data_IF_621709158486
#
_entry.id   IF_621709158486
#
_cell.length_a   1.000
_cell.length_b   1.000
_cell.length_c   1.000
_cell.angle_alpha   90.00
_cell.angle_beta   90.00
_cell.angle_gamma   90.00
#
_symmetry.space_group_name_H-M   'P 1'
#
loop_
_entity.id
_entity.type
_entity.pdbx_description
1 polymer ?
#
# COMPACT_ATOMS: atom_id res chain seq x y z
N UNK A 1 35.54 -19.11 21.23
CA UNK A 1 34.91 -18.40 20.55
C UNK A 1 34.57 -18.76 19.48
N UNK A 2 33.02 -18.68 19.00
CA UNK A 2 32.66 -19.76 17.41
C UNK A 2 31.17 -18.28 17.66
N UNK A 3 31.62 -17.56 16.92
CA UNK A 3 30.57 -16.54 16.75
C UNK A 3 29.71 -17.08 15.03
N UNK A 4 28.26 -17.33 15.66
CA UNK A 4 27.25 -17.50 14.57
C UNK A 4 25.93 -16.56 15.16
N UNK A 5 26.04 -15.26 14.82
CA UNK A 5 24.75 -15.03 15.05
C UNK A 5 24.56 -15.02 13.78
N UNK A 6 22.79 -16.14 13.66
CA UNK A 6 21.86 -15.74 12.89
C UNK A 6 21.07 -14.95 13.00
N UNK A 7 21.79 -14.39 11.87
CA UNK A 7 20.63 -13.24 11.03
C UNK A 7 19.63 -13.50 10.37
N UNK A 8 18.15 -13.61 11.19
CA UNK A 8 16.92 -14.08 10.61
C UNK A 8 16.93 -13.14 9.48
N UNK A 9 16.45 -13.36 7.87
CA UNK A 9 15.96 -12.90 7.01
C UNK A 9 14.64 -11.94 7.94
N UNK A 10 13.94 -11.63 8.00
CA UNK A 10 12.92 -10.58 8.19
C UNK A 10 12.72 -10.28 6.93
N UNK A 11 11.84 -11.35 6.24
CA UNK A 11 10.87 -11.30 5.21
C UNK A 11 9.71 -10.33 5.63
N UNK A 12 9.62 -9.43 5.23
CA UNK A 12 8.93 -8.70 5.51
C UNK A 12 7.68 -8.52 4.47
N UNK A 13 6.83 -9.62 4.26
CA UNK A 13 5.83 -10.22 3.32
C UNK A 13 5.68 -9.47 2.95
N UNK A 14 5.72 -8.45 1.88
CA UNK A 14 4.29 -7.83 1.11
C UNK A 14 3.08 -8.58 1.55
N UNK A 15 2.12 -8.32 2.59
CA UNK A 15 0.54 -9.23 2.87
C UNK A 15 0.27 -8.69 1.50
N UNK A 16 0.02 -9.57 0.64
CA UNK A 16 -0.99 -9.19 0.10
C UNK A 16 -2.56 -9.58 0.58
N UNK A 17 -2.58 -8.11 1.36
CA UNK A 17 -4.00 -8.40 2.20
C UNK A 17 -5.06 -8.46 1.62
N UNK A 18 -6.12 -9.75 2.30
CA UNK A 18 -7.52 -9.87 1.31
C UNK A 18 -8.51 -8.35 1.48
N UNK A 19 -8.83 -8.73 0.06
CA UNK A 19 -9.28 -7.48 -0.87
C UNK A 19 -10.20 -6.80 0.25
N UNK A 20 -10.55 -5.77 1.30
CA UNK A 20 -12.03 -5.58 2.04
C UNK A 20 -12.72 -5.15 0.97
N UNK A 21 -14.35 -5.73 1.08
CA UNK A 21 -15.40 -4.49 1.28
C UNK A 21 -14.90 -2.82 0.54
N UNK A 22 -14.54 -2.42 1.57
CA UNK A 22 -14.51 -0.84 1.70
C UNK A 22 -13.42 -0.76 0.62
N UNK A 23 -12.64 -1.42 0.06
CA UNK A 23 -11.39 -1.32 -1.25
C UNK A 23 -12.15 -1.28 -2.67
N UNK A 24 -13.26 -2.66 -2.45
CA UNK A 24 -14.02 -2.65 -3.86
C UNK A 24 -15.15 -1.62 -3.85
N UNK A 25 -15.90 -0.92 -2.44
CA UNK A 25 -16.61 0.34 -2.46
C UNK A 25 -15.39 1.66 -2.61
N UNK A 26 -14.39 1.73 -2.23
CA UNK A 26 -14.35 3.24 -1.83
C UNK A 26 -12.73 3.51 -3.08
N UNK A 27 -12.07 2.20 -3.61
CA UNK A 27 -10.72 2.54 -4.37
C UNK A 27 -11.19 2.01 -5.78
N UNK A 28 -12.80 1.31 -6.04
CA UNK A 28 -12.93 1.15 -7.37
C UNK A 28 -12.42 2.28 -8.48
N UNK A 29 -12.40 3.74 -8.13
CA UNK A 29 -12.77 4.54 -9.37
C UNK A 29 -11.13 4.91 -9.05
N UNK A 30 -10.42 5.29 -8.03
CA UNK A 30 -8.70 4.97 -8.40
C UNK A 30 -8.09 4.32 -8.46
N UNK A 31 -8.84 3.30 -8.46
CA UNK A 31 -8.27 2.16 -8.81
C UNK A 31 -8.44 1.80 -10.48
N UNK A 32 -9.47 2.23 -11.09
CA UNK A 32 -9.15 1.80 -12.64
C UNK A 32 -8.67 2.95 -13.09
N UNK A 33 -8.14 4.34 -12.14
CA UNK A 33 -7.41 5.46 -13.01
C UNK A 33 -6.07 5.24 -12.89
N UNK A 34 -5.57 4.95 -11.91
CA UNK A 34 -4.25 5.00 -11.46
C UNK A 34 -3.49 3.42 -11.46
N UNK A 35 -4.31 2.16 -11.28
CA UNK A 35 -3.80 1.29 -11.09
C UNK A 35 -4.36 -0.21 -11.86
N UNK A 36 -4.97 -0.19 -12.75
CA UNK A 36 -6.14 -0.45 -13.07
C UNK A 36 -5.28 -2.04 -13.97
N UNK A 37 -4.11 -1.94 -14.28
CA UNK A 37 -3.07 -3.25 -14.48
C UNK A 37 -3.12 -4.25 -13.56
N UNK A 38 -2.88 -3.26 -12.14
CA UNK A 38 -2.92 -4.14 -11.57
C UNK A 38 -3.62 -4.84 -10.68
N UNK A 39 -4.31 -6.18 -10.61
CA UNK A 39 -5.66 -6.82 -9.85
C UNK A 39 -5.93 -6.40 -8.40
N UNK A 40 -7.17 -5.84 -7.81
CA UNK A 40 -7.36 -5.48 -6.80
C UNK A 40 -6.81 -6.73 -5.37
N UNK A 41 -6.82 -7.69 -5.81
CA UNK A 41 -5.71 -8.80 -4.93
C UNK A 41 -4.34 -8.89 -4.79
N UNK A 42 -3.66 -7.95 -6.02
CA UNK A 42 -2.43 -8.11 -7.10
C UNK A 42 -1.38 -7.40 -5.51
N UNK A 43 -0.09 -7.75 -5.50
CA UNK A 43 1.09 -7.83 -4.71
C UNK A 43 1.26 -6.18 -5.20
N UNK A 44 1.35 -5.89 -6.29
CA UNK A 44 1.36 -5.26 -6.84
C UNK A 44 0.61 -3.84 -6.75
N UNK A 45 -0.45 -3.86 -6.39
CA UNK A 45 -0.98 -3.06 -5.85
C UNK A 45 -0.76 -2.29 -4.73
N UNK A 46 -0.18 -2.51 -4.41
CA UNK A 46 0.35 -1.68 -2.75
C UNK A 46 1.30 -0.78 -3.45
N UNK A 47 2.31 -1.26 -4.43
CA UNK A 47 3.60 -0.18 -4.92
C UNK A 47 2.84 0.71 -5.89
N UNK A 48 1.58 0.26 -7.04
CA UNK A 48 0.92 1.06 -7.92
C UNK A 48 0.21 2.13 -6.69
N UNK A 49 -0.40 1.78 -5.45
CA UNK A 49 -1.03 3.03 -4.76
C UNK A 49 -0.44 3.49 -4.19
N UNK A 50 1.24 3.12 -3.25
CA UNK A 50 2.08 3.90 -2.56
C UNK A 50 1.97 5.42 -3.61
N UNK A 51 2.83 4.69 -5.18
CA UNK A 51 3.66 5.55 -6.27
C UNK A 51 2.29 6.56 -6.36
N UNK A 52 0.65 6.24 -6.40
CA UNK A 52 -0.46 6.78 -6.65
C UNK A 52 -1.09 7.91 -5.60
N UNK A 53 -0.65 7.64 -4.46
CA UNK A 53 -0.83 7.83 -2.93
C UNK A 53 -1.13 9.57 -2.62
N UNK A 54 -0.45 10.76 -3.28
CA UNK A 54 -1.02 11.78 -3.28
C UNK A 54 -2.13 12.16 -4.52
N UNK A 55 -2.14 11.53 -5.11
CA UNK A 55 -3.79 10.81 -6.00
C UNK A 55 -4.82 10.40 -6.08
N UNK A 56 -4.52 9.71 -4.94
CA UNK A 56 -5.78 8.11 -4.42
C UNK A 56 -6.98 9.49 -3.65
N UNK A 57 -8.34 9.34 -4.36
CA UNK A 57 -9.17 10.01 -2.72
C UNK A 57 -8.74 9.48 -1.72
N UNK A 58 -9.06 10.38 -0.47
CA UNK A 58 -8.83 10.15 0.84
C UNK A 58 -9.46 8.84 0.98
N UNK A 59 -10.87 8.67 1.00
CA UNK A 59 -11.33 7.34 1.40
C UNK A 59 -10.88 6.00 0.53
N UNK A 60 -10.15 5.98 -0.27
CA UNK A 60 -9.17 5.00 -0.90
C UNK A 60 -8.18 4.63 0.41
N UNK A 61 -7.19 5.93 0.33
CA UNK A 61 -6.23 5.80 1.56
C UNK A 61 -6.72 5.24 2.51
N UNK A 62 -7.63 5.35 3.15
CA UNK A 62 -8.08 5.37 4.50
C UNK A 62 -8.57 3.50 4.34
N UNK A 63 -9.06 3.49 3.66
CA UNK A 63 -9.74 1.68 3.10
C UNK A 63 -8.24 0.81 3.03
N UNK A 64 -7.51 1.24 2.50
CA UNK A 64 -6.21 0.48 2.49
C UNK A 64 -5.26 0.50 4.10
N UNK A 65 -5.23 1.63 4.50
CA UNK A 65 -4.46 1.82 5.98
C UNK A 65 -5.90 0.77 6.74
N UNK A 66 -6.67 0.62 6.97
CA UNK A 66 -8.29 -0.02 7.28
C UNK A 66 -7.51 -1.75 7.22
N UNK A 67 -7.15 -1.51 6.08
CA UNK A 67 -6.64 -3.26 5.36
C UNK A 67 -5.69 -3.63 5.99
N UNK A 68 -5.13 -2.95 6.40
CA UNK A 68 -3.47 -3.24 6.61
C UNK A 68 -2.39 -3.15 5.16
N UNK A 69 -2.93 -2.77 4.29
CA UNK A 69 -2.05 -3.18 3.55
C UNK A 69 -0.73 -1.62 2.91
N UNK A 70 -1.41 -0.48 3.60
CA UNK A 70 -0.39 0.98 3.59
C UNK A 70 -0.02 1.09 5.43
N UNK A 71 0.77 1.30 5.99
CA UNK A 71 1.01 2.57 6.95
C UNK A 71 0.82 3.39 6.84
N UNK A 72 -0.65 3.88 7.98
CA UNK A 72 -0.53 5.66 8.04
C UNK A 72 1.03 6.47 7.85
N UNK A 73 1.97 5.89 8.44
CA UNK A 73 3.06 6.57 8.43
C UNK A 73 3.92 6.52 6.67
N UNK A 74 3.38 5.56 5.81
CA UNK A 74 3.42 5.49 4.67
C UNK A 74 2.33 6.60 3.66
N UNK A 75 1.43 6.44 4.32
CA UNK A 75 0.62 7.81 3.51
C UNK A 75 1.18 8.98 3.60
N UNK A 76 1.55 9.12 4.74
CA UNK A 76 2.08 10.90 5.45
C UNK A 76 3.33 11.11 4.96
N UNK A 77 4.47 9.91 4.71
CA UNK A 77 6.15 10.11 3.62
C UNK A 77 5.51 10.42 2.32
N UNK A 78 4.72 10.16 1.65
CA UNK A 78 4.10 10.17 0.08
C UNK A 78 3.46 11.39 0.02
N UNK A 79 2.42 11.89 0.98
CA UNK A 79 2.29 13.18 0.88
C UNK A 79 2.88 14.61 1.11
N UNK A 80 4.01 13.82 1.64
CA UNK A 80 5.07 15.05 2.17
C UNK A 80 5.99 15.35 1.00
N UNK A 81 6.26 14.38 0.35
CA UNK A 81 7.05 14.35 -0.81
C UNK A 81 5.94 14.94 -2.08
N UNK A 82 4.92 14.51 -2.17
CA UNK A 82 4.04 15.38 -3.11
C UNK A 82 3.93 17.22 -2.52
N UNK A 83 3.93 17.10 -1.90
CA UNK A 83 3.69 18.61 -1.26
C UNK A 83 4.90 19.46 -1.66
N UNK A 84 6.33 18.82 -1.40
CA UNK A 84 7.45 19.09 -2.03
C UNK A 84 7.90 19.23 -3.54
N UNK A 85 7.13 18.85 -3.98
CA UNK A 85 6.82 18.81 -5.74
C UNK A 85 6.65 19.64 -6.30
#
# INVERSE_FOLDING_TARGET
MACLALASPSAAWAQAGTVTKDMQNFCVNDYKKFCGDWGLNSSGLNLCMRKAGPSLSPACVQALVKAGKVSQAEVDKVKAQAKGR
#
